data_IF_900058951775
#
_entry.id   IF_900058951775
#
_cell.length_a   1.000
_cell.length_b   1.000
_cell.length_c   1.000
_cell.angle_alpha   90.00
_cell.angle_beta   90.00
_cell.angle_gamma   90.00
#
_symmetry.space_group_name_H-M   'P 1'
#
loop_
_entity.id
_entity.type
_entity.pdbx_description
1 polymer ?
#
# COMPACT_ATOMS: atom_id res chain seq x y z
N UNK A 1 -1.28 -50.95 -105.66
CA UNK A 1 0.12 -50.41 -104.94
C UNK A 1 -0.88 -48.79 -104.61
N UNK A 2 -1.28 -48.87 -103.37
CA UNK A 2 -0.52 -48.52 -102.13
C UNK A 2 -0.58 -47.00 -102.01
N UNK A 3 -1.34 -46.75 -100.79
CA UNK A 3 -1.61 -45.39 -100.14
C UNK A 3 -1.02 -45.99 -98.77
N UNK A 4 0.45 -45.30 -98.42
CA UNK A 4 1.35 -45.73 -97.21
C UNK A 4 0.61 -44.41 -96.22
N UNK A 5 -0.32 -44.52 -95.46
CA UNK A 5 -0.74 -43.73 -94.63
C UNK A 5 -0.12 -44.67 -93.29
N UNK A 6 1.11 -43.94 -92.94
CA UNK A 6 1.84 -43.65 -91.14
C UNK A 6 0.88 -43.43 -90.06
N UNK A 7 -0.24 -44.35 -89.69
CA UNK A 7 -0.92 -44.13 -88.91
C UNK A 7 0.18 -43.95 -87.15
N UNK A 8 0.46 -43.38 -86.63
CA UNK A 8 0.98 -43.23 -85.15
C UNK A 8 0.13 -43.19 -84.10
N UNK A 9 0.70 -44.23 -83.63
CA UNK A 9 -0.65 -44.13 -82.36
C UNK A 9 -0.10 -43.07 -81.37
N UNK A 10 -1.64 -42.40 -80.76
CA UNK A 10 -1.09 -42.20 -79.95
C UNK A 10 -0.85 -42.37 -78.45
N UNK A 11 0.35 -42.49 -77.36
CA UNK A 11 0.29 -43.22 -76.31
C UNK A 11 -0.43 -41.61 -75.87
N UNK A 12 -1.44 -41.80 -74.68
CA UNK A 12 -1.91 -41.72 -73.54
C UNK A 12 -1.32 -40.77 -73.19
N UNK A 13 -2.26 -39.13 -73.14
CA UNK A 13 -1.51 -37.89 -71.89
C UNK A 13 -2.69 -38.34 -71.00
N UNK A 14 -2.93 -39.14 -70.07
CA UNK A 14 -3.63 -39.99 -68.56
C UNK A 14 -3.37 -40.17 -67.53
N UNK A 15 -1.62 -39.71 -67.73
CA UNK A 15 -1.01 -40.47 -66.44
C UNK A 15 -0.55 -38.53 -65.61
N UNK A 16 -1.01 -37.68 -65.83
CA UNK A 16 -0.52 -36.94 -65.04
C UNK A 16 -1.42 -35.92 -63.61
N UNK A 17 -2.42 -36.16 -64.43
CA UNK A 17 -4.18 -36.29 -63.24
C UNK A 17 -3.61 -37.34 -62.72
N UNK A 18 -3.50 -38.37 -62.35
CA UNK A 18 -3.81 -39.77 -61.77
C UNK A 18 -1.97 -38.82 -60.88
N UNK A 19 -1.13 -38.86 -60.91
CA UNK A 19 -0.17 -38.26 -59.99
C UNK A 19 -0.50 -37.00 -59.38
N UNK A 20 -1.19 -35.43 -59.56
CA UNK A 20 -1.37 -34.89 -58.56
C UNK A 20 -2.38 -35.32 -57.51
N UNK A 21 -3.46 -36.04 -58.02
CA UNK A 21 -4.61 -36.30 -56.82
C UNK A 21 -3.85 -37.62 -56.03
N UNK A 22 -2.95 -38.34 -56.17
CA UNK A 22 -2.07 -39.02 -55.61
C UNK A 22 -1.05 -38.85 -54.95
N UNK A 23 -0.49 -37.10 -54.79
CA UNK A 23 0.07 -36.36 -53.99
C UNK A 23 -0.88 -35.61 -53.53
N UNK A 24 -2.18 -35.33 -53.65
CA UNK A 24 -3.25 -34.66 -52.29
C UNK A 24 -3.39 -35.84 -51.80
N UNK A 25 -3.71 -37.06 -51.99
CA UNK A 25 -4.00 -37.81 -51.00
C UNK A 25 -2.92 -38.45 -49.66
N UNK A 26 -1.87 -38.15 -50.72
CA UNK A 26 -0.35 -38.51 -49.51
C UNK A 26 -0.15 -37.65 -48.23
N UNK A 27 -0.29 -36.31 -49.31
CA UNK A 27 -0.53 -35.16 -47.73
C UNK A 27 -1.64 -34.82 -47.35
N UNK A 28 -3.07 -35.31 -47.55
CA UNK A 28 -3.72 -35.37 -46.26
C UNK A 28 -4.01 -36.62 -45.62
N UNK A 29 -3.46 -38.12 -46.11
CA UNK A 29 -3.12 -38.88 -45.26
C UNK A 29 -1.89 -38.82 -44.22
N UNK A 30 -0.76 -37.95 -44.86
CA UNK A 30 0.35 -37.42 -43.67
C UNK A 30 -0.77 -36.55 -42.57
N UNK A 31 -1.09 -35.39 -42.99
CA UNK A 31 -1.90 -34.86 -42.58
C UNK A 31 -3.09 -35.10 -41.37
N UNK A 32 -3.44 -36.44 -41.59
CA UNK A 32 -4.38 -37.15 -40.69
C UNK A 32 -3.38 -37.99 -40.07
N UNK A 33 -2.23 -38.79 -40.10
CA UNK A 33 -1.78 -39.12 -39.22
C UNK A 33 -0.83 -38.72 -38.01
N UNK A 34 -0.58 -37.29 -38.50
CA UNK A 34 -0.27 -36.57 -37.69
C UNK A 34 -1.43 -35.28 -36.36
N UNK A 35 -2.55 -35.65 -37.17
CA UNK A 35 -3.66 -35.53 -35.59
C UNK A 35 -4.12 -36.60 -35.53
N UNK A 36 -3.78 -37.78 -35.78
CA UNK A 36 -3.85 -39.41 -35.26
C UNK A 36 -3.39 -39.14 -33.86
N UNK A 37 -1.78 -38.92 -34.01
CA UNK A 37 -0.49 -39.09 -33.65
C UNK A 37 -0.63 -37.98 -32.16
N UNK A 38 -1.04 -36.71 -32.67
CA UNK A 38 -1.41 -35.48 -31.91
C UNK A 38 -2.29 -35.86 -30.81
N UNK A 39 -3.64 -36.62 -31.21
CA UNK A 39 -4.91 -36.91 -30.35
C UNK A 39 -4.55 -38.14 -29.38
N UNK A 40 -3.38 -38.94 -29.91
CA UNK A 40 -2.68 -40.04 -29.15
C UNK A 40 -2.00 -39.68 -27.67
N UNK A 41 -1.45 -38.58 -28.53
CA UNK A 41 -0.65 -38.13 -27.71
C UNK A 41 -1.06 -37.31 -26.40
N UNK A 42 -2.14 -36.84 -26.83
CA UNK A 42 -3.56 -36.17 -25.98
C UNK A 42 -4.29 -37.23 -24.79
N UNK A 43 -4.37 -38.43 -25.17
CA UNK A 43 -5.33 -39.23 -24.98
C UNK A 43 -3.79 -40.18 -23.60
N UNK A 44 -3.30 -40.00 -23.97
CA UNK A 44 -2.36 -40.53 -23.03
C UNK A 44 -1.55 -39.76 -21.62
N UNK A 45 -1.50 -38.07 -22.31
CA UNK A 45 -1.52 -37.40 -21.18
C UNK A 45 -2.86 -37.13 -20.02
N UNK A 46 -3.92 -37.54 -20.88
CA UNK A 46 -5.31 -37.64 -20.21
C UNK A 46 -5.32 -38.81 -19.32
N UNK A 47 -4.78 -39.85 -19.54
CA UNK A 47 -4.58 -41.25 -19.18
C UNK A 47 -3.41 -40.98 -17.70
N UNK A 48 -2.37 -40.42 -18.05
CA UNK A 48 -1.54 -40.42 -17.02
C UNK A 48 -2.01 -38.90 -16.00
N UNK A 49 -2.42 -37.99 -16.23
CA UNK A 49 -3.44 -37.07 -15.36
C UNK A 49 -4.44 -37.62 -14.44
N UNK A 50 -5.32 -38.69 -15.63
CA UNK A 50 -6.45 -39.18 -14.32
C UNK A 50 -5.95 -40.17 -13.44
N UNK A 51 -4.49 -41.45 -13.24
CA UNK A 51 -4.02 -41.58 -12.74
C UNK A 51 -3.22 -41.08 -11.85
N UNK A 52 -2.57 -39.79 -12.10
CA UNK A 52 -2.00 -38.81 -10.88
C UNK A 52 -3.25 -38.31 -9.69
N UNK A 53 -4.48 -37.93 -10.80
CA UNK A 53 -5.59 -37.75 -9.79
C UNK A 53 -6.55 -38.77 -9.24
N UNK A 54 -6.34 -40.65 -9.41
CA UNK A 54 -6.38 -41.37 -8.65
C UNK A 54 -5.55 -41.99 -7.32
N UNK A 55 -4.05 -41.51 -7.59
CA UNK A 55 -3.19 -41.20 -6.46
C UNK A 55 -3.23 -40.18 -5.33
N UNK A 56 -3.80 -38.91 -5.96
CA UNK A 56 -4.05 -37.99 -4.88
C UNK A 56 -5.34 -38.50 -4.13
N UNK A 57 -5.94 -38.90 -5.23
CA UNK A 57 -7.79 -39.45 -3.92
C UNK A 57 -7.71 -40.36 -3.17
N UNK A 58 -6.16 -41.35 -3.57
CA UNK A 58 -6.07 -42.79 -2.96
C UNK A 58 -5.56 -41.99 -0.94
N UNK A 59 -3.84 -41.11 -1.40
CA UNK A 59 -3.01 -40.46 -0.12
C UNK A 59 -4.12 -39.71 0.19
N UNK A 60 -5.47 -38.65 0.01
CA UNK A 60 -5.60 -38.18 0.92
C UNK A 60 -6.96 -38.61 1.34
N UNK A 61 -7.41 -40.14 1.13
CA UNK A 61 -7.90 -41.22 1.99
C UNK A 61 -7.57 -41.46 3.29
N UNK A 62 -6.04 -41.96 2.63
CA UNK A 62 -5.02 -42.44 3.70
C UNK A 62 -4.72 -41.54 4.64
N UNK A 63 -5.08 -40.32 4.26
CA UNK A 63 -4.36 -39.13 5.32
C UNK A 63 -5.73 -38.90 5.94
N UNK A 64 -6.99 -38.84 5.26
CA UNK A 64 -8.21 -38.78 6.43
C UNK A 64 -8.25 -40.13 7.00
N UNK A 65 -8.36 -41.58 6.46
CA UNK A 65 -8.44 -42.44 7.45
C UNK A 65 -7.07 -42.73 8.70
N UNK A 66 -5.81 -41.94 8.52
CA UNK A 66 -5.09 -41.53 9.46
C UNK A 66 -5.29 -40.66 10.65
N UNK A 67 -6.26 -39.92 10.30
CA UNK A 67 -6.86 -38.81 11.28
C UNK A 67 -7.94 -39.24 11.75
N UNK A 68 -8.87 -40.34 11.20
CA UNK A 68 -10.20 -40.59 11.96
C UNK A 68 -9.88 -41.68 12.98
N UNK A 69 -8.18 -42.47 12.80
CA UNK A 69 -7.45 -43.48 13.38
C UNK A 69 -7.25 -43.00 14.54
N UNK A 70 -7.15 -41.88 15.44
CA UNK A 70 -6.30 -41.49 16.28
C UNK A 70 -7.47 -40.82 17.46
N UNK A 71 -7.68 -41.55 18.20
CA UNK A 71 -8.29 -41.07 19.32
C UNK A 71 -7.28 -40.37 19.89
N UNK A 72 -7.93 -39.47 21.10
CA UNK A 72 -6.90 -38.14 21.94
C UNK A 72 -6.53 -38.99 22.75
N UNK A 73 -5.14 -39.06 22.44
CA UNK A 73 -3.88 -39.32 23.55
C UNK A 73 -2.57 -39.04 22.94
N UNK A 74 -2.45 -37.88 23.81
CA UNK A 74 -0.55 -37.80 23.95
C UNK A 74 -0.29 -37.04 22.59
N UNK A 75 -0.18 -35.65 22.38
CA UNK A 75 0.92 -35.53 20.98
C UNK A 75 2.67 -35.71 21.55
N UNK A 76 2.82 -36.89 20.67
CA UNK A 76 4.15 -37.13 20.22
C UNK A 76 4.10 -36.38 19.09
N UNK A 77 4.71 -34.50 19.24
CA UNK A 77 4.64 -34.10 18.35
C UNK A 77 6.11 -34.62 17.64
N UNK A 78 6.18 -35.17 16.20
CA UNK A 78 7.44 -35.25 15.52
C UNK A 78 7.60 -34.02 15.69
N UNK A 79 9.07 -33.65 16.60
CA UNK A 79 9.93 -31.84 16.23
C UNK A 79 10.58 -32.39 15.30
N UNK A 80 9.74 -31.80 13.93
CA UNK A 80 10.69 -31.28 12.69
C UNK A 80 11.41 -30.43 13.23
N UNK A 81 12.89 -30.43 13.81
CA UNK A 81 14.07 -29.22 13.49
C UNK A 81 13.34 -27.62 12.96
N UNK A 82 13.72 -26.32 13.26
CA UNK A 82 13.58 -25.37 13.55
C UNK A 82 14.02 -24.86 11.65
N UNK A 83 15.65 -25.69 11.50
CA UNK A 83 15.92 -25.92 10.39
C UNK A 83 14.97 -26.61 9.29
N UNK A 84 14.45 -27.88 9.85
CA UNK A 84 13.81 -28.02 8.55
C UNK A 84 12.48 -27.47 8.23
N UNK A 85 12.20 -26.69 8.92
CA UNK A 85 10.49 -26.23 8.77
C UNK A 85 11.09 -25.10 8.17
N UNK A 86 12.13 -23.95 8.26
CA UNK A 86 12.67 -22.92 7.57
C UNK A 86 13.03 -23.12 6.51
N UNK A 87 13.79 -24.51 5.99
CA UNK A 87 13.93 -24.96 4.67
C UNK A 87 12.24 -25.20 3.79
N UNK A 88 11.95 -25.68 4.67
CA UNK A 88 9.85 -25.95 4.08
C UNK A 88 9.27 -24.88 3.54
N UNK A 89 9.40 -23.81 4.29
CA UNK A 89 8.91 -22.66 4.09
C UNK A 89 9.50 -21.96 3.19
N UNK A 90 10.93 -21.92 2.99
CA UNK A 90 11.84 -21.45 1.36
C UNK A 90 11.80 -22.04 0.46
N UNK A 91 11.67 -23.53 0.65
CA UNK A 91 11.22 -24.35 -0.65
C UNK A 91 9.61 -24.08 -1.20
N UNK A 92 9.00 -23.33 -0.20
CA UNK A 92 7.07 -23.59 -0.31
C UNK A 92 7.41 -21.86 -0.98
N UNK A 93 8.41 -21.02 -0.75
CA UNK A 93 8.09 -19.74 -1.15
C UNK A 93 8.63 -19.70 -2.62
N UNK A 94 10.26 -20.20 -2.71
CA UNK A 94 10.55 -20.92 -4.07
C UNK A 94 9.62 -21.16 -5.48
N UNK A 95 8.48 -21.83 -4.79
CA UNK A 95 7.94 -23.04 -5.87
C UNK A 95 6.56 -21.71 -5.88
N UNK A 96 6.09 -21.03 -5.20
CA UNK A 96 5.09 -19.75 -5.54
C UNK A 96 5.64 -19.28 -6.40
N UNK A 97 6.78 -18.62 -6.54
CA UNK A 97 7.69 -17.66 -7.14
C UNK A 97 7.88 -18.70 -8.60
N UNK A 98 8.19 -19.92 -8.68
CA UNK A 98 7.92 -20.46 -10.02
C UNK A 98 6.75 -20.63 -10.49
N UNK A 99 5.84 -20.94 -9.42
CA UNK A 99 3.94 -20.76 -10.16
C UNK A 99 4.06 -19.41 -10.81
N UNK A 100 4.55 -18.43 -10.32
CA UNK A 100 4.21 -17.25 -10.85
C UNK A 100 4.66 -17.01 -12.14
N UNK A 101 6.47 -17.22 -12.14
CA UNK A 101 6.49 -17.34 -13.43
C UNK A 101 6.40 -18.08 -14.69
N UNK A 102 5.59 -18.98 -14.39
CA UNK A 102 4.91 -20.53 -15.02
C UNK A 102 3.83 -19.65 -15.45
N UNK A 103 3.07 -19.20 -14.86
CA UNK A 103 1.96 -18.34 -15.23
C UNK A 103 1.98 -17.12 -16.01
N UNK A 104 2.94 -16.16 -15.84
CA UNK A 104 3.55 -15.13 -16.52
C UNK A 104 3.71 -15.87 -17.63
N UNK A 105 4.25 -16.80 -18.20
CA UNK A 105 5.26 -17.25 -19.74
C UNK A 105 4.11 -18.28 -19.84
N UNK A 106 2.96 -18.48 -19.61
CA UNK A 106 1.92 -18.77 -20.40
C UNK A 106 0.94 -17.91 -20.80
N UNK A 107 1.03 -16.81 -19.94
CA UNK A 107 0.02 -15.64 -20.69
C UNK A 107 1.25 -14.90 -21.93
N UNK A 108 2.15 -14.58 -21.46
CA UNK A 108 3.42 -14.06 -22.36
C UNK A 108 2.87 -15.42 -24.06
N UNK A 109 3.24 -16.56 -23.57
CA UNK A 109 3.01 -17.46 -24.67
C UNK A 109 1.34 -17.45 -25.10
N UNK A 110 0.35 -17.22 -24.61
CA UNK A 110 -0.88 -17.07 -25.41
C UNK A 110 -1.22 -15.49 -26.25
N UNK A 111 -0.17 -14.77 -25.73
CA UNK A 111 -0.05 -13.27 -26.41
C UNK A 111 0.77 -13.82 -27.96
N UNK A 112 2.02 -14.24 -27.42
CA UNK A 112 2.50 -14.13 -28.48
C UNK A 112 1.87 -15.14 -29.81
N UNK A 113 0.91 -16.63 -29.30
CA UNK A 113 0.55 -17.44 -30.51
C UNK A 113 -0.60 -16.60 -30.91
N UNK A 114 -1.29 -15.65 -30.32
CA UNK A 114 -2.52 -14.34 -30.68
C UNK A 114 -1.91 -13.78 -31.54
N UNK A 115 -0.59 -13.06 -31.55
CA UNK A 115 0.28 -12.36 -32.42
C UNK A 115 0.39 -13.12 -33.49
N UNK A 116 1.13 -14.83 -33.54
CA UNK A 116 1.45 -15.03 -34.88
C UNK A 116 -0.12 -15.72 -35.66
N UNK A 117 -1.09 -15.77 -34.82
CA UNK A 117 -2.17 -16.07 -35.73
C UNK A 117 -2.33 -14.84 -36.45
N UNK A 118 -2.52 -13.86 -36.39
CA UNK A 118 -2.71 -12.04 -36.97
C UNK A 118 -1.63 -12.40 -37.69
N UNK A 119 -0.86 -12.78 -37.52
CA UNK A 119 0.11 -12.70 -38.48
C UNK A 119 0.00 -13.17 -39.76
N UNK A 120 -0.52 -14.45 -39.08
CA UNK A 120 -0.93 -15.69 -40.31
C UNK A 120 -1.89 -14.92 -41.70
N UNK A 121 -3.00 -14.39 -40.62
CA UNK A 121 -4.09 -14.15 -41.25
C UNK A 121 -4.06 -12.97 -41.92
N UNK A 122 -3.14 -11.88 -41.67
CA UNK A 122 -2.23 -10.73 -42.52
C UNK A 122 -1.41 -11.30 -43.94
N UNK A 123 -1.14 -12.13 -43.98
CA UNK A 123 -0.23 -12.75 -44.88
C UNK A 123 -1.22 -13.56 -45.69
N UNK A 124 -2.37 -14.51 -44.96
CA UNK A 124 -2.91 -14.87 -46.08
C UNK A 124 -3.38 -13.93 -46.83
N UNK A 125 -4.20 -12.49 -45.98
CA UNK A 125 -4.86 -11.63 -46.91
C UNK A 125 -3.74 -10.85 -48.12
N UNK A 126 -2.23 -10.76 -47.86
CA UNK A 126 -1.74 -10.63 -48.86
C UNK A 126 -0.98 -11.57 -49.72
N UNK A 127 -1.38 -12.23 -49.52
CA UNK A 127 -1.12 -14.02 -50.61
C UNK A 127 -2.59 -13.52 -51.31
N UNK A 128 -3.84 -13.49 -51.14
CA UNK A 128 -5.05 -13.08 -51.81
C UNK A 128 -4.76 -12.01 -52.33
N UNK A 129 -4.59 -10.81 -52.25
CA UNK A 129 -4.39 -9.39 -52.65
C UNK A 129 -3.40 -9.90 -53.93
N UNK A 130 -2.60 -10.63 -53.83
CA UNK A 130 -1.17 -10.58 -54.75
C UNK A 130 -1.68 -11.93 -55.52
N UNK A 131 -2.67 -12.57 -55.63
CA UNK A 131 -2.60 -13.96 -56.53
C UNK A 131 -4.30 -13.13 -57.34
N UNK A 132 -4.98 -12.17 -56.35
CA UNK A 132 -6.15 -11.01 -57.42
C UNK A 132 -5.19 -10.18 -58.20
N UNK A 133 -4.56 -9.77 -57.87
CA UNK A 133 -3.21 -8.25 -58.58
C UNK A 133 -2.46 -9.14 -59.75
N UNK A 134 -2.29 -10.57 -59.72
CA UNK A 134 -1.35 -11.62 -60.93
C UNK A 134 -2.72 -12.07 -62.34
N UNK A 135 -4.10 -12.32 -61.52
CA UNK A 135 -5.22 -12.31 -62.12
C UNK A 135 -5.57 -11.43 -63.03
N UNK A 136 -5.79 -10.07 -61.93
CA UNK A 136 -6.31 -8.76 -62.38
C UNK A 136 -4.94 -7.96 -64.14
N UNK A 137 -3.60 -8.50 -63.58
CA UNK A 137 -2.66 -8.34 -64.44
C UNK A 137 -2.40 -9.31 -65.53
N UNK A 138 -2.89 -10.32 -65.53
CA UNK A 138 -3.40 -11.61 -66.31
C UNK A 138 -0.99 -12.22 -65.89
N UNK A 139 -0.57 -11.80 -65.11
CA UNK A 139 0.33 -12.16 -65.43
C UNK A 139 0.94 -13.39 -64.47
N UNK A 140 -0.57 -14.58 -64.71
CA UNK A 140 -0.86 -16.18 -64.64
C UNK A 140 -0.54 -16.40 -65.67
N UNK A 141 -1.10 -15.95 -66.81
CA UNK A 141 -1.35 -16.52 -68.40
C UNK A 141 -0.43 -16.07 -69.24
N UNK A 142 -0.11 -17.30 -69.86
CA UNK A 142 1.05 -17.37 -70.76
C UNK A 142 0.79 -15.67 -71.93
N UNK A 143 1.62 -14.81 -72.36
CA UNK A 143 1.49 -14.03 -73.54
C UNK A 143 0.75 -14.39 -74.54
N UNK A 144 0.38 -15.62 -75.12
CA UNK A 144 -0.43 -15.47 -76.16
C UNK A 144 -1.82 -16.38 -76.09
N UNK A 145 -2.40 -16.25 -74.62
CA UNK A 145 -3.44 -16.31 -74.41
C UNK A 145 -4.33 -15.29 -73.83
N UNK A 146 -3.82 -13.66 -73.80
CA UNK A 146 -4.43 -12.37 -74.09
C UNK A 146 -5.29 -12.06 -74.65
N UNK A 147 -6.43 -12.42 -74.41
CA UNK A 147 -7.64 -12.29 -75.26
C UNK A 147 -8.13 -10.26 -75.11
N UNK A 148 -7.61 -9.53 -75.89
CA UNK A 148 -8.55 -8.21 -75.67
C UNK A 148 -9.80 -8.02 -76.10
N UNK A 149 -10.51 -7.93 -75.13
CA UNK A 149 -12.07 -7.73 -75.31
C UNK A 149 -12.70 -7.70 -73.98
N UNK A 150 -14.10 -7.47 -74.06
CA UNK A 150 -14.68 -6.20 -72.61
C UNK A 150 -14.47 -7.33 -71.39
N UNK A 151 -13.90 -6.86 -70.54
CA UNK A 151 -13.72 -7.50 -68.87
C UNK A 151 -14.93 -7.36 -68.37
N UNK A 152 -16.21 -6.76 -68.94
CA UNK A 152 -17.24 -6.33 -68.45
C UNK A 152 -17.95 -7.23 -67.54
N UNK A 153 -17.52 -8.27 -68.05
CA UNK A 153 -18.26 -10.21 -66.76
C UNK A 153 -17.65 -10.47 -66.10
N UNK A 154 -16.45 -10.28 -66.28
CA UNK A 154 -15.43 -10.65 -64.92
C UNK A 154 -15.10 -9.56 -63.97
N UNK A 155 -15.32 -8.51 -64.12
CA UNK A 155 -15.57 -7.20 -63.22
C UNK A 155 -17.18 -7.01 -62.43
N UNK A 156 -18.04 -7.79 -63.27
CA UNK A 156 -19.15 -8.26 -62.51
C UNK A 156 -19.09 -9.44 -61.75
N UNK A 157 -18.73 -10.62 -61.56
CA UNK A 157 -18.26 -11.54 -61.02
C UNK A 157 -17.20 -10.95 -59.75
N UNK A 158 -16.21 -10.16 -59.77
CA UNK A 158 -16.07 -9.59 -59.10
C UNK A 158 -16.55 -9.10 -58.04
N UNK A 159 -16.92 -8.42 -58.92
CA UNK A 159 -17.60 -6.81 -57.91
C UNK A 159 -19.37 -7.78 -57.13
N UNK A 160 -19.82 -8.90 -57.25
CA UNK A 160 -20.34 -9.63 -57.11
C UNK A 160 -19.79 -10.35 -55.79
N UNK A 161 -18.60 -11.37 -55.54
CA UNK A 161 -17.98 -11.61 -54.99
C UNK A 161 -17.51 -11.09 -53.63
N UNK A 162 -17.18 -9.57 -53.56
CA UNK A 162 -16.69 -8.43 -53.30
C UNK A 162 -17.68 -8.11 -52.52
N UNK A 163 -18.86 -7.55 -53.35
CA UNK A 163 -20.45 -7.46 -52.11
C UNK A 163 -20.74 -9.13 -51.29
N UNK A 164 -20.51 -10.05 -51.52
CA UNK A 164 -21.70 -11.36 -50.59
C UNK A 164 -20.03 -10.87 -49.60
N UNK A 165 -18.80 -10.81 -49.73
CA UNK A 165 -17.65 -11.27 -48.50
C UNK A 165 -18.31 -9.84 -47.62
N UNK A 166 -18.76 -8.50 -48.28
CA UNK A 166 -19.02 -7.68 -47.50
C UNK A 166 -20.03 -7.83 -46.70
N UNK A 167 -21.32 -8.74 -47.62
CA UNK A 167 -22.13 -9.04 -46.57
C UNK A 167 -21.97 -10.16 -45.27
N UNK A 168 -21.31 -10.67 -45.80
CA UNK A 168 -20.51 -11.91 -44.59
C UNK A 168 -19.50 -11.16 -43.35
N UNK A 169 -18.67 -10.15 -44.01
CA UNK A 169 -18.33 -9.24 -42.58
C UNK A 169 -19.44 -8.51 -41.87
N UNK A 170 -20.36 -7.87 -42.70
CA UNK A 170 -21.42 -6.87 -41.81
C UNK A 170 -22.00 -8.01 -40.94
N UNK A 171 -22.50 -9.25 -41.52
CA UNK A 171 -22.99 -10.38 -40.82
C UNK A 171 -22.24 -10.90 -39.40
N UNK A 172 -20.59 -10.46 -39.55
CA UNK A 172 -20.29 -11.24 -38.79
C UNK A 172 -20.15 -10.10 -37.68
N UNK A 173 -20.18 -9.07 -37.96
CA UNK A 173 -19.83 -7.74 -37.21
C UNK A 173 -20.92 -7.15 -36.46
N UNK A 174 -22.20 -7.83 -36.78
CA UNK A 174 -23.95 -7.43 -36.09
C UNK A 174 -23.59 -8.33 -34.80
N UNK A 175 -23.60 -9.50 -35.66
CA UNK A 175 -23.35 -10.74 -34.55
C UNK A 175 -22.19 -10.66 -33.58
N UNK A 176 -20.94 -10.39 -33.23
CA UNK A 176 -20.32 -10.09 -32.16
C UNK A 176 -20.18 -8.07 -31.99
N UNK A 177 -20.97 -7.16 -32.19
CA UNK A 177 -21.66 -5.80 -32.05
C UNK A 177 -22.86 -6.99 -30.66
N UNK A 178 -23.46 -7.61 -30.74
CA UNK A 178 -24.67 -8.12 -29.72
C UNK A 178 -24.32 -8.78 -29.20
N UNK A 179 -23.49 -9.85 -29.02
CA UNK A 179 -22.54 -10.07 -28.41
C UNK A 179 -21.71 -9.48 -26.92
N UNK A 180 -21.21 -8.60 -27.68
CA UNK A 180 -20.76 -7.55 -26.80
C UNK A 180 -21.75 -6.52 -26.22
N UNK A 181 -22.58 -6.48 -26.64
CA UNK A 181 -23.90 -5.78 -25.97
C UNK A 181 -24.28 -6.48 -25.09
N UNK A 182 -24.64 -7.78 -24.86
CA UNK A 182 -24.92 -8.78 -23.70
C UNK A 182 -23.98 -8.64 -22.76
N UNK A 183 -22.48 -9.01 -23.32
CA UNK A 183 -22.04 -8.71 -22.31
C UNK A 183 -21.29 -7.65 -21.01
N UNK A 184 -21.61 -6.30 -21.77
CA UNK A 184 -21.58 -5.66 -20.90
C UNK A 184 -23.18 -5.00 -20.10
N UNK A 185 -24.07 -5.61 -20.34
CA UNK A 185 -25.31 -5.41 -20.00
C UNK A 185 -25.24 -6.52 -18.93
N UNK A 186 -24.53 -7.76 -18.97
CA UNK A 186 -24.53 -8.41 -17.72
C UNK A 186 -23.18 -8.15 -17.23
N UNK A 187 -22.17 -7.59 -16.98
CA UNK A 187 -21.27 -6.54 -16.29
C UNK A 187 -21.98 -5.35 -15.80
N UNK A 188 -22.61 -4.82 -16.41
CA UNK A 188 -23.74 -3.30 -15.85
C UNK A 188 -24.39 -3.95 -14.67
N UNK A 189 -25.08 -5.65 -14.48
CA UNK A 189 -25.93 -5.80 -13.80
C UNK A 189 -25.41 -6.68 -12.64
N UNK A 190 -24.14 -6.80 -13.13
CA UNK A 190 -23.00 -7.32 -11.35
C UNK A 190 -22.61 -6.42 -11.00
N UNK A 191 -22.44 -5.26 -11.36
CA UNK A 191 -21.51 -3.71 -10.87
C UNK A 191 -22.72 -3.49 -9.85
N UNK A 192 -23.87 -3.54 -10.57
CA UNK A 192 -25.10 -3.05 -9.80
C UNK A 192 -25.33 -3.49 -8.30
N UNK A 193 -25.00 -5.33 -9.04
CA UNK A 193 -25.78 -6.11 -7.51
C UNK A 193 -24.18 -5.80 -6.35
N UNK A 194 -23.13 -5.38 -6.75
CA UNK A 194 -21.98 -5.05 -5.97
C UNK A 194 -22.02 -3.79 -4.93
N UNK A 195 -22.83 -3.06 -5.58
CA UNK A 195 -23.37 -1.94 -4.82
C UNK A 195 -23.60 -1.72 -3.18
N UNK A 196 -25.37 -2.53 -3.32
CA UNK A 196 -25.64 -3.00 -1.94
C UNK A 196 -24.45 -3.30 -1.04
N UNK A 197 -23.49 -4.65 -1.57
CA UNK A 197 -22.35 -5.20 -0.58
C UNK A 197 -21.03 -3.79 -0.44
N UNK A 198 -21.04 -3.03 -1.13
CA UNK A 198 -20.09 -2.18 -0.78
C UNK A 198 -20.83 -0.79 0.44
N UNK A 199 -22.00 -1.07 0.27
CA UNK A 199 -22.87 -0.34 1.30
C UNK A 199 -22.73 -0.58 2.89
N UNK A 200 -22.65 -2.39 2.66
CA UNK A 200 -23.03 -2.74 3.82
C UNK A 200 -21.90 -2.81 4.25
N UNK A 201 -20.54 -2.87 3.46
CA UNK A 201 -19.23 -3.06 4.05
C UNK A 201 -18.64 -1.09 4.67
N UNK A 202 -19.28 -0.56 4.16
CA UNK A 202 -19.09 0.97 4.78
C UNK A 202 -19.52 1.45 5.30
N UNK A 203 -21.35 0.66 5.75
CA UNK A 203 -21.74 0.32 7.48
C UNK A 203 -20.88 -0.19 7.94
N UNK A 204 -20.41 -1.48 8.12
CA UNK A 204 -19.77 -1.91 9.39
C UNK A 204 -18.82 -1.54 9.55
N UNK A 205 -18.05 -0.83 8.52
CA UNK A 205 -16.46 0.07 9.09
C UNK A 205 -17.06 0.92 9.75
N UNK A 206 -17.85 1.36 9.71
CA UNK A 206 -18.76 3.06 10.40
C UNK A 206 -18.50 2.50 12.13
N UNK A 207 -19.62 0.88 12.07
CA UNK A 207 -20.11 0.58 13.30
C UNK A 207 -18.62 0.12 14.12
N UNK A 208 -17.73 -0.47 13.08
CA UNK A 208 -15.89 -0.94 14.04
C UNK A 208 -15.41 0.30 14.24
N UNK A 209 -15.41 1.50 13.29
CA UNK A 209 -14.78 2.76 13.97
C UNK A 209 -15.91 3.18 15.53
N UNK A 210 -16.63 3.24 15.71
CA UNK A 210 -17.32 3.70 17.02
C UNK A 210 -17.06 2.48 18.01
N UNK A 211 -17.15 1.29 17.53
CA UNK A 211 -17.10 0.55 18.77
C UNK A 211 -15.52 0.61 18.98
N UNK A 212 -14.53 0.96 18.06
CA UNK A 212 -12.77 0.57 18.74
C UNK A 212 -12.56 2.01 19.61
N UNK A 213 -13.94 3.55 19.36
CA UNK A 213 -13.57 4.69 19.86
C UNK A 213 -14.21 4.27 21.27
N UNK A 214 -15.28 3.88 20.99
CA UNK A 214 -15.55 3.83 22.34
C UNK A 214 -15.13 2.33 23.49
N UNK A 215 -13.80 1.74 22.79
CA UNK A 215 -13.33 0.31 23.38
C UNK A 215 -11.93 1.52 24.14
N UNK A 216 -11.95 2.18 23.32
CA UNK A 216 -10.26 3.02 23.59
C UNK A 216 -10.61 3.90 24.89
N UNK A 217 -11.60 4.40 24.70
CA UNK A 217 -12.60 5.69 25.95
C UNK A 217 -12.59 4.41 27.08
N UNK A 218 -12.91 3.18 27.38
CA UNK A 218 -13.18 2.18 28.17
C UNK A 218 -11.94 1.78 29.15
N UNK A 219 -10.50 1.93 27.99
CA UNK A 219 -9.54 1.65 27.89
C UNK A 219 -8.93 2.43 29.40
N UNK A 220 -9.14 3.87 28.87
CA UNK A 220 -8.71 4.81 29.61
C UNK A 220 -9.37 5.08 30.98
N UNK A 221 -10.32 4.84 30.62
CA UNK A 221 -11.25 4.91 32.09
C UNK A 221 -11.03 3.65 32.83
N UNK A 222 -10.52 2.49 32.75
CA UNK A 222 -10.16 1.65 33.59
C UNK A 222 -8.42 1.85 33.75
N UNK A 223 -7.78 2.64 33.30
CA UNK A 223 -6.13 3.21 33.77
C UNK A 223 -6.89 3.97 34.53
N UNK A 224 -7.51 4.73 34.29
CA UNK A 224 -7.56 5.54 35.45
C UNK A 224 -8.28 5.78 36.92
N UNK A 225 -9.26 4.66 36.58
CA UNK A 225 -9.55 3.95 38.08
C UNK A 225 -8.60 3.06 38.41
N UNK A 226 -7.32 2.25 38.10
CA UNK A 226 -6.53 1.74 38.51
C UNK A 226 -5.38 2.74 39.19
N UNK A 227 -5.53 3.81 38.33
CA UNK A 227 -4.29 4.78 38.94
C UNK A 227 -5.14 5.44 40.28
N UNK A 228 -6.54 5.47 40.54
CA UNK A 228 -6.96 6.20 41.79
C UNK A 228 -7.06 5.49 42.71
N UNK A 229 -7.46 3.86 42.49
CA UNK A 229 -7.29 2.85 43.44
C UNK A 229 -5.67 3.03 43.70
N UNK A 230 -4.68 2.58 42.89
CA UNK A 230 -3.52 2.99 43.68
C UNK A 230 -3.08 3.93 44.79
N UNK A 231 -3.83 5.25 44.33
CA UNK A 231 -3.72 6.69 44.90
C UNK A 231 -4.11 6.46 46.87
N UNK A 232 -5.52 5.36 46.48
CA UNK A 232 -6.36 5.84 47.27
C UNK A 232 -5.23 4.45 48.10
N UNK A 233 -4.93 2.92 48.19
CA UNK A 233 -4.40 2.55 48.77
C UNK A 233 -2.87 3.01 49.20
N UNK A 234 -2.43 3.96 48.36
CA UNK A 234 -1.55 4.94 49.01
C UNK A 234 -1.85 5.69 50.06
N UNK A 235 -2.61 6.06 49.90
CA UNK A 235 -3.43 7.61 51.03
C UNK A 235 -3.68 6.32 51.90
N UNK A 236 -4.48 5.33 52.26
CA UNK A 236 -4.72 4.38 53.49
C UNK A 236 -3.13 4.08 53.47
N UNK A 237 -2.03 3.66 53.41
CA UNK A 237 -1.17 3.22 54.12
C UNK A 237 -0.35 4.69 54.81
N UNK A 238 -0.35 5.61 54.32
CA UNK A 238 -0.11 7.25 55.28
C UNK A 238 -0.52 7.45 56.29
N UNK A 239 -1.90 6.77 56.73
CA UNK A 239 -2.44 7.21 57.52
C UNK A 239 -2.04 6.41 58.73
N UNK A 240 -0.99 5.31 58.88
CA UNK A 240 -0.80 4.75 60.04
C UNK A 240 0.52 5.12 60.38
N UNK A 241 1.47 6.41 60.02
CA UNK A 241 2.99 6.74 60.70
C UNK A 241 2.77 8.03 60.34
N UNK A 242 2.44 9.11 61.35
CA UNK A 242 2.87 10.02 61.54
C UNK A 242 4.01 10.64 62.33
N UNK A 243 4.77 10.36 61.51
CA UNK A 243 6.27 10.65 61.95
C UNK A 243 6.55 12.30 61.60
N UNK A 244 6.82 13.19 62.44
CA UNK A 244 7.08 14.33 61.47
C UNK A 244 8.20 14.59 60.53
N UNK A 245 9.15 14.13 61.38
CA UNK A 245 10.67 13.90 60.27
C UNK A 245 10.43 13.25 59.02
N UNK A 246 9.47 12.55 58.54
CA UNK A 246 9.59 11.26 57.61
C UNK A 246 9.24 11.97 56.54
N UNK A 247 8.27 13.25 56.76
CA UNK A 247 7.74 14.60 55.76
C UNK A 247 8.86 15.12 55.19
N UNK A 248 10.18 15.67 56.34
CA UNK A 248 11.22 16.33 55.45
C UNK A 248 12.00 15.52 54.89
N UNK A 249 12.64 14.46 54.79
CA UNK A 249 13.14 12.98 54.50
C UNK A 249 12.47 12.95 53.00
N UNK A 250 11.21 12.84 52.96
CA UNK A 250 10.21 12.49 51.65
C UNK A 250 10.10 14.36 50.75
N UNK A 251 10.53 15.32 51.62
CA UNK A 251 10.72 16.39 50.84
C UNK A 251 11.90 16.55 49.97
N UNK A 252 12.68 15.83 50.30
CA UNK A 252 14.45 15.56 50.31
C UNK A 252 14.62 14.84 49.50
N UNK A 253 13.90 13.87 49.47
CA UNK A 253 14.03 12.61 47.96
C UNK A 253 13.38 12.90 46.91
N UNK A 254 12.46 13.78 47.65
CA UNK A 254 11.65 14.03 46.10
C UNK A 254 12.09 15.42 45.43
N UNK A 255 12.77 16.27 45.73
CA UNK A 255 13.83 17.38 45.60
C UNK A 255 14.81 17.05 44.79
N UNK A 256 16.03 15.13 45.41
CA UNK A 256 16.44 14.82 44.57
C UNK A 256 15.74 14.35 43.52
N UNK A 257 15.02 14.01 43.28
CA UNK A 257 14.12 12.99 42.34
C UNK A 257 13.86 13.90 40.86
N UNK A 258 12.94 15.28 41.38
CA UNK A 258 13.07 16.39 40.43
C UNK A 258 14.20 16.24 40.20
N UNK A 259 15.16 16.83 40.93
CA UNK A 259 16.78 17.15 40.56
C UNK A 259 17.49 16.44 39.52
N UNK A 260 17.76 15.17 39.12
CA UNK A 260 17.35 13.90 38.87
C UNK A 260 16.68 14.00 37.15
N UNK A 261 15.39 14.13 37.41
CA UNK A 261 14.66 14.37 36.59
C UNK A 261 15.05 15.17 35.65
N UNK A 262 15.30 16.42 35.98
CA UNK A 262 15.13 17.89 35.18
C UNK A 262 16.86 17.50 34.86
N UNK A 263 17.47 17.03 35.57
CA UNK A 263 19.00 16.73 34.39
C UNK A 263 18.57 15.87 33.57
N UNK A 264 18.13 14.79 33.72
CA UNK A 264 17.36 14.29 32.06
C UNK A 264 16.80 14.22 31.41
N UNK A 265 15.96 15.50 31.53
CA UNK A 265 15.14 16.34 30.55
C UNK A 265 16.13 17.09 29.77
N UNK A 266 16.94 17.79 30.37
CA UNK A 266 18.01 18.57 29.75
C UNK A 266 19.09 17.78 28.76
N UNK A 267 19.67 16.97 29.66
CA UNK A 267 20.34 16.06 28.58
C UNK A 267 19.33 15.28 27.43
N UNK A 268 18.09 15.31 27.74
CA UNK A 268 17.28 14.56 25.88
C UNK A 268 17.04 15.90 25.47
N UNK A 269 16.70 17.17 26.06
CA UNK A 269 16.85 18.40 25.17
C UNK A 269 18.00 18.54 24.69
N UNK A 270 18.97 18.71 25.10
CA UNK A 270 20.36 18.67 24.37
C UNK A 270 20.57 17.79 23.12
N UNK A 271 20.07 16.16 23.46
CA UNK A 271 20.22 15.45 22.06
C UNK A 271 19.22 15.77 20.75
N UNK A 272 18.55 16.32 21.54
CA UNK A 272 17.20 16.51 20.95
C UNK A 272 17.44 17.86 19.76
N UNK A 273 18.16 18.67 20.48
CA UNK A 273 18.65 19.45 19.83
C UNK A 273 19.99 19.68 18.71
N UNK A 274 20.89 18.80 19.21
CA UNK A 274 21.55 17.92 18.09
C UNK A 274 21.27 17.16 17.10
N UNK A 275 20.23 16.72 17.27
CA UNK A 275 19.49 15.52 16.23
C UNK A 275 18.90 16.75 15.05
N UNK A 276 18.26 17.75 15.88
CA UNK A 276 17.67 18.85 15.06
C UNK A 276 18.30 19.52 14.37
N UNK A 277 19.44 20.17 14.36
CA UNK A 277 20.30 20.68 13.87
C UNK A 277 21.16 19.90 13.01
N UNK A 278 21.26 18.50 13.15
CA UNK A 278 21.93 17.13 12.03
C UNK A 278 21.04 17.39 11.24
N UNK A 279 19.51 17.29 11.12
CA UNK A 279 18.55 16.86 10.00
C UNK A 279 18.47 18.55 9.19
N UNK A 280 18.67 19.48 10.02
CA UNK A 280 18.33 21.11 9.28
C UNK A 280 20.25 21.13 8.40
N UNK A 281 20.71 20.45 8.62
CA UNK A 281 22.41 20.39 8.05
C UNK A 281 22.03 19.45 6.76
N UNK A 282 21.13 18.02 6.90
CA UNK A 282 20.70 17.23 6.18
C UNK A 282 19.56 17.87 4.71
N UNK A 283 19.05 18.91 5.70
CA UNK A 283 17.74 19.55 4.46
C UNK A 283 18.52 20.53 3.49
N UNK A 284 19.43 21.07 4.22
CA UNK A 284 20.54 22.10 3.36
C UNK A 284 21.01 21.55 2.29
N UNK A 285 21.77 20.19 2.90
CA UNK A 285 22.39 19.30 1.83
C UNK A 285 21.29 18.95 0.58
N UNK A 286 20.51 19.03 0.77
CA UNK A 286 19.20 18.38 0.15
C UNK A 286 18.88 19.31 -0.87
N UNK A 287 18.34 20.49 -0.18
CA UNK A 287 18.40 21.70 -0.94
C UNK A 287 19.77 21.78 -2.23
N UNK A 288 20.49 21.76 -1.30
CA UNK A 288 21.77 22.58 -2.37
C UNK A 288 21.70 21.49 -3.79
N UNK A 289 21.39 20.05 -3.20
CA UNK A 289 21.64 19.43 -4.46
C UNK A 289 19.82 19.27 -5.41
N UNK A 290 19.01 19.55 -4.61
CA UNK A 290 17.44 20.49 -5.62
C UNK A 290 17.87 21.44 -6.41
N UNK A 291 18.68 22.17 -6.39
CA UNK A 291 19.41 23.34 -6.42
C UNK A 291 19.98 23.20 -7.28
N UNK A 292 21.11 22.26 -7.65
CA UNK A 292 22.19 22.01 -8.54
C UNK A 292 21.44 21.45 -9.47
N UNK A 293 20.35 20.20 -9.03
CA UNK A 293 19.06 19.48 -9.80
C UNK A 293 18.82 20.89 -10.81
N UNK A 294 18.13 21.77 -10.54
CA UNK A 294 17.12 22.67 -10.99
C UNK A 294 17.65 23.83 -12.09
N UNK A 295 19.49 23.73 -11.39
CA UNK A 295 20.28 24.82 -12.75
C UNK A 295 20.46 23.80 -13.72
N UNK A 296 20.80 22.23 -13.29
CA UNK A 296 21.47 21.58 -14.42
C UNK A 296 20.26 21.63 -15.49
N UNK A 297 18.86 21.26 -15.29
CA UNK A 297 17.39 21.60 -15.60
C UNK A 297 17.17 22.80 -16.58
N UNK A 298 17.47 24.02 -15.97
CA UNK A 298 17.33 25.19 -16.28
C UNK A 298 18.73 25.33 -17.42
N UNK A 299 19.68 24.66 -17.27
CA UNK A 299 20.79 24.59 -18.20
C UNK A 299 19.99 24.09 -20.00
N UNK A 300 20.12 22.76 -19.28
CA UNK A 300 19.20 21.97 -20.70
C UNK A 300 17.97 22.28 -21.20
N UNK A 301 17.05 23.12 -20.61
CA UNK A 301 16.10 23.31 -21.22
C UNK A 301 16.50 24.50 -21.31
N UNK A 302 16.92 25.73 -21.09
CA UNK A 302 17.43 26.91 -21.46
C UNK A 302 18.12 26.97 -23.14
N UNK A 303 18.39 25.94 -23.58
CA UNK A 303 19.47 25.91 -24.76
C UNK A 303 17.72 25.13 -25.50
N UNK A 304 16.84 24.86 -25.08
CA UNK A 304 15.84 24.39 -25.77
C UNK A 304 14.52 25.70 -26.41
N UNK A 305 14.89 26.55 -25.73
CA UNK A 305 14.01 27.86 -26.03
C UNK A 305 14.28 28.72 -27.61
N UNK A 306 15.46 28.27 -28.20
CA UNK A 306 15.82 28.42 -29.48
C UNK A 306 15.33 27.74 -30.58
N UNK A 307 14.17 27.85 -30.98
CA UNK A 307 13.63 27.05 -32.39
C UNK A 307 14.57 26.50 -33.54
N UNK A 308 15.16 25.95 -33.93
CA UNK A 308 15.03 24.86 -34.98
C UNK A 308 14.66 23.78 -35.06
N UNK A 309 14.66 23.29 -36.17
CA UNK A 309 14.08 21.57 -36.02
C UNK A 309 15.10 20.80 -35.68
N UNK A 310 15.04 20.49 -34.71
CA UNK A 310 16.59 19.28 -33.81
C UNK A 310 16.59 18.42 -34.93
N UNK A 311 17.97 18.93 -35.07
CA UNK A 311 19.30 18.18 -35.71
C UNK A 311 20.39 18.67 -34.70
N UNK A 312 20.63 17.75 -33.32
CA UNK A 312 21.40 17.76 -32.96
C UNK A 312 21.35 17.18 -31.43
N UNK A 313 21.16 15.19 -31.79
CA UNK A 313 21.18 14.71 -30.42
C UNK A 313 22.90 14.62 -30.23
N UNK A 314 23.76 15.15 -28.71
CA UNK A 314 24.66 14.61 -29.08
C UNK A 314 24.93 13.01 -28.98
N UNK A 315 26.16 12.72 -29.40
CA UNK A 315 26.02 10.86 -30.12
C UNK A 315 26.74 10.39 -28.56
N UNK A 316 26.19 10.82 -27.39
CA UNK A 316 26.71 10.62 -26.03
C UNK A 316 25.37 10.69 -25.31
N UNK A 317 23.81 10.68 -25.69
CA UNK A 317 22.74 11.13 -25.39
C UNK A 317 22.20 9.46 -25.03
N UNK A 318 21.97 9.43 -23.65
CA UNK A 318 21.60 7.76 -23.48
C UNK A 318 20.06 7.87 -23.76
N UNK A 319 19.43 7.13 -24.10
CA UNK A 319 17.89 7.23 -24.69
C UNK A 319 17.47 5.85 -23.62
N UNK A 320 16.34 7.12 -22.82
CA UNK A 320 15.66 6.86 -21.77
C UNK A 320 14.58 6.08 -22.33
N UNK A 321 14.61 5.06 -22.09
CA UNK A 321 12.97 4.40 -22.22
C UNK A 321 11.65 4.94 -22.05
N UNK A 322 11.28 5.53 -22.96
CA UNK A 322 9.19 5.53 -22.22
C UNK A 322 9.07 5.49 -21.03
N UNK A 323 8.83 4.03 -21.08
CA UNK A 323 8.78 3.36 -19.89
C UNK A 323 9.27 3.71 -18.42
N UNK A 324 10.89 3.88 -18.45
CA UNK A 324 11.50 4.45 -17.26
C UNK A 324 11.12 5.77 -17.15
N UNK A 325 10.90 6.55 -17.86
CA UNK A 325 10.52 8.54 -17.99
C UNK A 325 9.37 8.28 -17.28
N UNK A 326 8.48 7.71 -17.59
CA UNK A 326 6.86 7.68 -17.46
C UNK A 326 6.54 7.03 -15.85
N UNK A 327 7.62 6.35 -15.18
CA UNK A 327 7.86 5.33 -13.87
C UNK A 327 8.71 6.78 -13.13
N UNK A 328 9.40 7.58 -13.67
CA UNK A 328 10.06 8.81 -12.82
C UNK A 328 9.24 9.76 -12.55
N UNK A 329 8.29 9.91 -13.69
CA UNK A 329 7.49 10.94 -14.03
C UNK A 329 5.95 10.95 -12.75
N UNK A 330 5.70 9.66 -12.73
CA UNK A 330 5.16 8.99 -11.81
C UNK A 330 5.26 9.09 -9.77
N UNK A 331 6.87 8.27 -9.90
CA UNK A 331 7.14 8.53 -9.06
C UNK A 331 7.58 10.31 -8.22
N UNK A 332 7.56 11.08 -9.09
CA UNK A 332 7.76 12.67 -8.78
C UNK A 332 6.71 12.77 -8.66
N UNK A 333 5.65 12.43 -9.14
CA UNK A 333 4.12 13.06 -8.63
C UNK A 333 3.54 12.37 -7.30
N UNK A 334 4.04 11.69 -6.69
CA UNK A 334 3.50 10.46 -6.05
C UNK A 334 4.49 11.59 -4.72
N UNK A 335 6.00 12.14 -5.27
CA UNK A 335 6.31 12.73 -3.93
C UNK A 335 6.37 13.83 -3.98
N UNK A 336 5.45 14.77 -4.96
CA UNK A 336 5.03 15.93 -4.60
C UNK A 336 3.66 15.93 -3.88
N UNK A 337 2.61 14.97 -4.02
CA UNK A 337 1.70 14.54 -3.16
C UNK A 337 1.82 14.55 -1.69
N UNK A 338 3.11 13.39 -1.71
CA UNK A 338 3.66 13.67 0.07
C UNK A 338 4.80 14.68 0.50
N UNK A 339 5.12 15.01 -0.14
CA UNK A 339 5.87 16.44 0.10
C UNK A 339 4.20 17.43 0.80
N UNK A 340 3.18 17.98 0.05
CA UNK A 340 2.20 18.36 0.38
C UNK A 340 1.03 18.13 1.29
N UNK A 341 1.22 16.93 1.67
CA UNK A 341 0.35 16.06 2.82
C UNK A 341 1.70 16.34 4.22
N UNK A 342 2.60 16.26 3.95
CA UNK A 342 3.99 16.56 4.88
C UNK A 342 3.39 18.28 5.28
N UNK A 343 3.22 19.29 4.65
CA UNK A 343 3.23 20.17 4.29
C UNK A 343 1.58 21.13 5.46
N UNK A 344 1.12 20.36 4.88
CA UNK A 344 -0.67 20.48 6.13
C UNK A 344 -0.39 19.77 7.18
N UNK A 345 0.52 18.83 7.35
CA UNK A 345 0.93 17.86 9.19
C UNK A 345 1.19 19.40 9.42
N UNK A 346 2.42 20.00 9.08
CA UNK A 346 3.16 20.90 9.85
C UNK A 346 2.43 22.35 9.89
N UNK A 347 1.47 22.76 9.35
CA UNK A 347 0.78 23.85 9.08
C UNK A 347 -0.39 23.20 10.91
N UNK A 348 -0.76 22.25 10.68
CA UNK A 348 -1.50 21.76 11.88
C UNK A 348 -0.49 21.59 12.84
N UNK A 349 0.61 21.09 12.97
CA UNK A 349 1.36 21.10 13.95
C UNK A 349 1.63 22.54 14.55
N UNK A 350 1.68 23.67 13.62
CA UNK A 350 2.13 24.82 14.08
C UNK A 350 1.15 25.52 14.72
N UNK A 351 -0.02 25.49 14.21
CA UNK A 351 -1.72 26.03 14.89
C UNK A 351 -1.55 25.12 16.22
N UNK A 352 -1.73 23.97 16.57
CA UNK A 352 -1.42 23.65 17.53
C UNK A 352 -0.46 23.62 18.71
N UNK A 353 0.70 24.35 18.53
CA UNK A 353 1.82 25.05 18.75
C UNK A 353 1.65 26.11 19.31
N UNK A 354 0.78 26.94 18.92
CA UNK A 354 0.16 28.53 19.16
C UNK A 354 -1.07 27.84 19.88
N UNK A 355 -2.00 27.09 20.05
CA UNK A 355 -2.42 27.03 21.14
C UNK A 355 -2.29 26.35 22.23
N UNK A 356 -0.87 25.58 22.39
CA UNK A 356 -0.19 25.29 23.50
C UNK A 356 0.28 26.39 24.56
N UNK A 357 1.19 27.41 23.67
CA UNK A 357 1.36 28.69 23.90
C UNK A 357 0.68 29.68 24.41
N UNK A 358 -0.71 29.85 23.97
CA UNK A 358 -1.75 30.46 24.71
C UNK A 358 -2.27 29.76 25.85
N UNK A 359 -2.18 28.71 25.77
CA UNK A 359 -2.12 27.56 26.96
C UNK A 359 -1.23 27.94 27.90
N UNK A 360 -0.16 28.19 27.69
CA UNK A 360 1.17 28.62 28.39
C UNK A 360 1.12 28.98 29.38
N UNK A 361 0.97 30.37 28.45
CA UNK A 361 0.48 31.94 29.29
C UNK A 361 -0.53 32.27 30.16
N UNK A 362 -1.70 31.00 29.93
CA UNK A 362 -3.05 31.35 30.70
C UNK A 362 -2.54 30.50 32.41
N UNK A 363 -1.73 29.45 32.02
CA UNK A 363 -1.28 29.22 33.17
C UNK A 363 -0.27 29.77 33.95
N UNK A 364 1.01 30.72 33.39
CA UNK A 364 1.85 31.34 33.88
C UNK A 364 1.35 32.32 34.22
N UNK A 365 0.22 33.09 34.04
CA UNK A 365 -0.13 34.05 34.88
C UNK A 365 -1.43 33.85 35.79
N UNK A 366 -2.05 32.23 35.96
CA UNK A 366 -2.46 31.96 36.96
C UNK A 366 -1.01 31.38 38.12
N UNK A 367 0.10 30.73 38.09
CA UNK A 367 1.05 30.78 38.84
C UNK A 367 1.22 32.23 39.31
N UNK A 368 1.03 33.30 39.10
CA UNK A 368 1.64 34.35 38.90
C UNK A 368 0.82 34.98 40.28
N UNK A 369 -0.48 35.01 39.79
CA UNK A 369 -1.45 35.54 40.27
C UNK A 369 -2.28 34.71 41.89
N UNK A 370 -1.24 32.76 41.33
CA UNK A 370 -1.57 32.87 42.74
C UNK A 370 -0.37 32.53 44.04
N UNK A 371 0.92 33.26 43.46
CA UNK A 371 2.14 33.40 44.05
C UNK A 371 1.99 35.01 45.19
N UNK A 372 1.28 35.73 44.06
CA UNK A 372 0.55 37.36 44.63
C UNK A 372 -0.31 37.03 46.04
N UNK A 373 -1.03 36.06 45.32
CA UNK A 373 -2.19 35.43 46.24
C UNK A 373 -1.69 35.42 47.66
N UNK A 374 -0.49 34.06 47.66
CA UNK A 374 0.32 33.65 48.79
C UNK A 374 0.76 34.56 49.59
N UNK A 375 1.59 35.80 48.49
CA UNK A 375 2.63 36.83 49.59
C UNK A 375 1.56 37.62 50.32
N UNK A 376 0.51 37.69 49.84
CA UNK A 376 -0.66 38.47 50.23
C UNK A 376 -1.08 38.08 51.61
N UNK A 377 -1.37 36.80 51.60
CA UNK A 377 -1.85 35.81 52.63
C UNK A 377 -0.92 36.06 53.83
N UNK A 378 0.76 35.95 53.32
CA UNK A 378 1.59 35.80 54.27
C UNK A 378 2.31 37.43 55.13
N UNK A 379 1.46 38.39 54.19
CA UNK A 379 1.71 39.41 54.51
C UNK A 379 0.40 40.00 55.57
N UNK A 380 -1.08 39.31 55.04
CA UNK A 380 -1.88 39.65 56.27
C UNK A 380 -1.28 38.68 57.62
N UNK A 381 -0.68 37.14 57.53
CA UNK A 381 -0.32 36.91 59.07
C UNK A 381 0.05 36.98 59.10
N UNK A 382 1.43 38.04 58.76
CA UNK A 382 2.41 38.56 59.47
C UNK A 382 2.33 39.74 60.23
N UNK A 383 1.21 40.51 59.44
CA UNK A 383 0.57 41.56 60.89
C UNK A 383 -0.11 41.65 61.36
N UNK A 384 -1.25 40.50 61.63
CA UNK A 384 -2.19 39.67 62.55
C UNK A 384 -1.22 39.09 63.62
N UNK A 385 0.33 38.56 63.43
CA UNK A 385 0.84 38.13 64.32
C UNK A 385 1.40 39.19 65.00
N UNK A 386 1.88 40.51 64.42
CA UNK A 386 2.70 41.32 64.94
C UNK A 386 1.87 42.48 65.66
N UNK A 387 0.37 42.24 65.45
CA UNK A 387 -1.11 43.23 66.58
C UNK A 387 -1.18 41.65 67.81
N UNK A 388 -0.63 40.66 67.27
CA UNK A 388 -1.26 39.77 68.46
C UNK A 388 0.31 39.71 69.69
N UNK A 389 1.43 39.64 69.55
CA UNK A 389 2.23 39.95 69.84
C UNK A 389 2.53 41.24 70.74
N UNK A 390 1.93 42.54 70.24
CA UNK A 390 1.76 43.95 71.05
C UNK A 390 1.19 43.75 71.70
N UNK A 391 0.20 42.84 71.61
CA UNK A 391 -0.65 42.92 72.54
C UNK A 391 -0.62 41.68 73.74
N UNK A 392 0.26 40.88 73.58
CA UNK A 392 0.25 39.45 74.20
C UNK A 392 1.68 40.72 75.35
N UNK A 393 2.30 41.28 74.82
CA UNK A 393 3.96 42.07 75.36
C UNK A 393 2.77 43.58 76.39
N UNK A 394 1.84 43.97 76.45
CA UNK A 394 0.75 44.72 77.20
C UNK A 394 0.31 44.24 78.08
N UNK A 395 -0.42 42.63 77.63
CA UNK A 395 -1.13 42.13 78.71
C UNK A 395 0.14 41.81 79.64
N UNK A 396 1.32 41.42 79.41
CA UNK A 396 2.73 41.17 80.24
C UNK A 396 2.73 42.64 80.96
N UNK A 397 2.97 43.60 80.34
CA UNK A 397 3.39 44.87 81.06
C UNK A 397 2.62 45.26 82.21
N UNK A 398 1.07 45.06 81.87
CA UNK A 398 -0.23 45.33 82.50
C UNK A 398 0.25 43.95 84.23
N UNK A 399 0.03 42.78 83.58
CA UNK A 399 0.17 42.10 84.48
C UNK A 399 1.48 42.28 85.86
N UNK A 400 2.54 42.86 85.27
CA UNK A 400 3.64 43.31 86.06
C UNK A 400 3.49 44.63 86.83
N UNK A 401 2.97 45.25 86.13
CA UNK A 401 2.56 46.70 86.81
C UNK A 401 1.52 46.03 88.29
N UNK A 402 0.20 45.38 87.94
CA UNK A 402 -0.75 44.94 88.21
C UNK A 402 0.35 44.17 89.65
N UNK A 403 1.13 43.18 90.27
CA UNK A 403 1.24 42.04 90.28
C UNK A 403 2.76 43.42 91.63
N UNK A 404 3.41 44.73 90.94
CA UNK A 404 4.07 45.32 91.71
C UNK A 404 2.85 45.79 92.48
N UNK A 405 1.54 46.57 92.24
CA UNK A 405 0.62 47.23 92.72
C UNK A 405 0.15 45.98 94.00
N UNK A 406 -0.32 44.93 93.57
CA UNK A 406 -0.41 43.95 94.78
C UNK A 406 0.70 43.85 95.95
N UNK A 407 1.88 43.93 95.14
CA UNK A 407 2.97 43.57 96.58
C UNK A 407 2.97 45.01 97.33
N UNK A 408 2.91 46.37 96.70
CA UNK A 408 2.42 47.45 97.23
C UNK A 408 1.48 47.89 98.68
N UNK A 409 0.60 46.66 97.76
CA UNK A 409 -0.53 47.07 98.74
C UNK A 409 -0.37 45.90 100.04
N UNK A 410 0.10 45.22 99.88
CA UNK A 410 -0.05 43.44 100.58
C UNK A 410 1.50 44.31 102.00
N UNK A 411 2.15 45.23 101.03
CA UNK A 411 3.31 45.87 102.28
C UNK A 411 2.17 47.06 103.14
N UNK A 412 1.55 47.74 102.37
CA UNK A 412 0.76 48.52 103.22
C UNK A 412 -0.51 48.24 104.43
N UNK A 413 -0.97 46.79 103.65
CA UNK A 413 -1.85 46.17 104.72
C UNK A 413 -0.96 45.55 105.51
N UNK A 414 0.40 44.50 105.28
CA UNK A 414 0.79 44.03 106.41
C UNK A 414 1.44 45.14 107.51
N UNK A 415 2.11 46.17 107.41
CA UNK A 415 2.27 47.74 107.94
C UNK A 415 1.29 47.77 108.86
N UNK A 416 0.20 47.65 108.43
CA UNK A 416 -1.16 48.32 109.11
C UNK A 416 -1.59 46.86 110.07
N UNK A 417 -1.65 45.89 109.76
CA UNK A 417 -2.11 44.71 110.70
C UNK A 417 -0.96 44.75 111.82
N UNK A 418 0.07 45.28 111.94
CA UNK A 418 0.89 45.38 112.86
C UNK A 418 1.71 43.95 113.29
N UNK A 419 1.73 43.17 112.03
CA UNK A 419 2.71 41.91 111.93
C UNK A 419 3.98 42.24 110.77
N UNK A 420 4.85 42.08 111.79
CA UNK A 420 6.28 42.23 111.46
C UNK A 420 6.86 40.46 111.58
#
# INVERSE_FOLDING_TARGET
MEQDGTVVVHEGAHESLNEEELERQRTEARALELKVTKKSAELQRAKEEQALLAELKTMNEIMIKRKEKQPSLNQNSLKISVETLDTLRTLEDALKVENQKTSELKNVSKVVSQQLEDVEKALEGKSNILAAAKRATRWDVAPKYIQIGDNTATDYKERKAALAELQKQQKILKETSERYTKEIEQLESRLEERKPIEAQIAEAEAELQQQNAEYDSLSAKVVSYERLRKKKERMLDRSKDEDSNKAIRNMDGTKRSLQNYLLKLRESSASNTKSIISMEMRLRQLEARLEAANLFLKQVFAEIQNDQPMTGVADDATEVPLIVFEELSRELALSRETIMQRDEQLDTYDTKVEELEKKMIVIRKAIASRAVSSELLNQKKERTFGSLMSKADGLSKDFDNECRRLINENEILRRQLGIM
#
